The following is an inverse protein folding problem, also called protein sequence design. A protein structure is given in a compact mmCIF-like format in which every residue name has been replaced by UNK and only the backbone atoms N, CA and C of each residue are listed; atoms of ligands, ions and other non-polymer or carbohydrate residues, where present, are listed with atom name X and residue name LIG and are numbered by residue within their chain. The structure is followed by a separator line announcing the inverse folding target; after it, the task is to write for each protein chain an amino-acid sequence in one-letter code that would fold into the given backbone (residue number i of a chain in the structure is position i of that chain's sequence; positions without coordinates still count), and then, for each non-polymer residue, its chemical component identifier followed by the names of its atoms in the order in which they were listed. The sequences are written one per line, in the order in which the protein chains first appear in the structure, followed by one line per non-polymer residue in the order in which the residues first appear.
data_IF_618558332124
#
_entry.id   IF_618558332124
#
_cell.length_a   1.000
_cell.length_b   1.000
_cell.length_c   1.000
_cell.angle_alpha   90.00
_cell.angle_beta   90.00
_cell.angle_gamma   90.00
#
_symmetry.space_group_name_H-M   'P 1'
#
loop_
_entity.id
_entity.type
_entity.pdbx_description
1 polymer ?
#
# COMPACT_ATOMS: atom_id res chain seq x y z
N UNK A 1 15.41 7.32 12.61
CA UNK A 1 15.48 5.55 11.71
C UNK A 1 14.16 5.57 11.94
N UNK A 2 13.71 5.34 10.39
CA UNK A 2 12.35 4.83 9.42
C UNK A 2 12.14 3.47 10.13
N UNK A 3 11.28 2.95 11.14
CA UNK A 3 11.04 2.24 11.25
C UNK A 3 10.42 0.88 10.23
N UNK A 4 10.88 0.57 9.49
CA UNK A 4 10.50 -1.02 8.76
C UNK A 4 9.95 -2.05 9.96
N UNK A 5 8.86 -2.34 9.77
CA UNK A 5 8.73 -2.93 10.22
C UNK A 5 7.08 -4.36 9.97
N UNK A 6 7.44 -5.18 10.11
CA UNK A 6 6.19 -6.10 9.61
C UNK A 6 5.22 -6.47 10.48
N UNK A 7 4.20 -6.13 11.00
CA UNK A 7 3.58 -6.05 11.88
C UNK A 7 1.94 -4.71 12.09
N UNK A 8 1.10 -5.07 11.43
CA UNK A 8 -0.05 -4.20 11.74
C UNK A 8 -0.02 -2.99 11.98
N UNK A 9 0.61 -1.96 10.92
CA UNK A 9 0.16 -0.57 10.72
C UNK A 9 -1.09 0.02 10.97
N UNK A 10 -1.15 1.01 11.90
CA UNK A 10 -2.82 1.58 12.22
C UNK A 10 -3.23 2.23 10.73
N UNK A 11 -4.41 2.50 10.96
CA UNK A 11 -5.21 3.33 9.94
C UNK A 11 -4.80 4.60 10.16
N UNK A 12 -4.71 5.10 10.80
CA UNK A 12 -3.91 6.70 10.44
C UNK A 12 -2.52 6.41 10.10
N UNK A 13 -1.66 5.29 10.88
CA UNK A 13 -0.26 5.31 9.58
C UNK A 13 -0.19 5.14 8.15
N UNK A 14 -1.28 4.81 7.76
CA UNK A 14 -1.55 4.45 6.25
C UNK A 14 -1.08 5.59 5.09
N UNK A 15 -1.82 6.58 5.60
CA UNK A 15 -1.60 7.90 4.78
C UNK A 15 -0.31 8.74 4.66
N UNK A 16 0.57 8.23 5.68
CA UNK A 16 2.08 8.39 5.18
C UNK A 16 2.98 7.11 4.74
N UNK A 17 2.42 5.94 5.06
CA UNK A 17 3.24 4.58 4.02
C UNK A 17 2.99 5.13 2.60
N UNK A 18 1.84 5.36 2.38
CA UNK A 18 1.09 5.27 1.37
C UNK A 18 1.27 6.60 0.43
N UNK A 19 1.70 7.92 1.26
CA UNK A 19 2.89 8.41 0.23
C UNK A 19 3.66 8.32 0.08
N UNK A 20 4.52 7.31 0.50
CA UNK A 20 6.29 7.00 0.24
C UNK A 20 6.14 6.11 -0.99
N UNK A 21 4.94 5.41 -0.95
CA UNK A 21 4.36 4.31 -1.73
C UNK A 21 4.12 5.17 -3.15
N UNK A 22 3.33 6.11 -3.19
CA UNK A 22 2.90 7.18 -4.41
C UNK A 22 3.81 7.91 -4.97
N UNK A 23 4.86 7.80 -3.82
CA UNK A 23 5.91 9.37 -4.65
C UNK A 23 6.24 9.28 -5.87
N UNK A 24 6.49 7.74 -6.80
CA UNK A 24 7.46 7.74 -7.76
C UNK A 24 6.36 7.36 -9.00
N UNK A 25 4.87 7.82 -8.53
CA UNK A 25 3.52 7.96 -9.75
C UNK A 25 3.64 9.14 -10.16
N UNK A 26 2.62 9.18 -11.33
CA UNK A 26 2.29 10.45 -11.77
C UNK A 26 1.20 10.54 -11.77
N UNK A 27 0.08 9.43 -11.02
CA UNK A 27 -1.56 9.40 -10.42
C UNK A 27 -1.36 9.69 -9.05
N UNK A 28 -0.37 10.02 -8.72
CA UNK A 28 -0.45 10.12 -6.85
C UNK A 28 -1.87 9.62 -6.42
N UNK A 29 -2.86 11.37 -6.65
CA UNK A 29 -4.18 11.29 -6.23
C UNK A 29 -5.11 9.71 -5.98
N UNK A 30 -5.21 9.07 -7.25
CA UNK A 30 -5.47 7.55 -7.33
C UNK A 30 -5.15 6.52 -6.56
N UNK A 31 -3.38 6.70 -6.76
CA UNK A 31 -2.56 5.97 -5.76
C UNK A 31 -2.99 6.06 -4.28
N UNK A 32 -2.92 7.04 -3.71
CA UNK A 32 -2.62 7.42 -2.30
C UNK A 32 -4.72 6.70 -2.04
N UNK A 33 -5.50 7.17 -2.91
CA UNK A 33 -6.50 6.36 -2.68
C UNK A 33 -6.78 5.23 -2.30
N UNK A 34 -6.44 4.44 -3.46
CA UNK A 34 -6.30 2.63 -2.99
C UNK A 34 -5.33 2.14 -2.30
N UNK A 35 -4.24 2.71 -1.91
CA UNK A 35 -3.58 2.40 -1.27
C UNK A 35 -3.89 2.51 0.18
N UNK A 36 -4.54 3.38 0.64
CA UNK A 36 -4.86 3.94 2.30
C UNK A 36 -6.02 3.21 2.46
N UNK A 37 -7.01 2.69 1.06
CA UNK A 37 -8.14 1.57 1.15
C UNK A 37 -7.68 0.12 1.80
N UNK A 38 -6.57 -0.50 0.46
CA UNK A 38 -5.97 -1.61 1.18
C UNK A 38 -4.92 -1.87 2.11
N UNK A 39 -4.38 -0.12 2.80
CA UNK A 39 -3.98 -0.20 3.61
C UNK A 39 -4.73 -0.35 5.36
N UNK A 40 -6.21 0.28 5.14
CA UNK A 40 -6.70 -0.24 6.51
C UNK A 40 -7.46 -1.23 6.02
N UNK A 41 -7.80 -1.95 5.33
CA UNK A 41 -7.71 -3.25 5.47
C UNK A 41 -7.00 -4.66 5.71
N UNK A 42 -5.65 -4.01 5.18
CA UNK A 42 -4.90 -5.17 5.17
C UNK A 42 -4.28 -4.57 6.80
N UNK A 43 -3.61 -3.29 6.68
CA UNK A 43 -2.54 -3.17 7.89
C UNK A 43 -1.31 -2.96 7.53
N UNK A 44 -1.28 -3.03 6.31
CA UNK A 44 0.16 -3.09 6.09
C UNK A 44 0.73 -3.10 4.50
N UNK A 45 1.98 -1.78 4.46
CA UNK A 45 2.19 -0.95 3.26
C UNK A 45 3.70 -1.44 2.79
N UNK A 46 3.74 -1.99 1.91
CA UNK A 46 5.09 -2.87 1.12
C UNK A 46 5.95 -1.43 0.99
N UNK A 47 7.40 -2.16 1.26
CA UNK A 47 8.05 -1.01 1.01
C UNK A 47 8.57 -0.60 -0.41
N UNK A 48 9.31 0.28 -0.71
CA UNK A 48 9.52 1.52 -2.05
C UNK A 48 7.97 1.77 -2.68
N UNK A 49 8.67 2.27 -4.10
CA UNK A 49 7.61 3.12 -4.48
C UNK A 49 6.92 1.89 -5.66
N UNK A 50 7.69 0.73 -5.93
CA UNK A 50 6.95 -0.47 -6.90
C UNK A 50 7.63 -1.71 -6.56
N UNK A 51 6.61 -2.79 -6.91
CA UNK A 51 7.02 -4.33 -6.30
C UNK A 51 7.12 -4.38 -4.98
N UNK A 52 7.47 -5.32 -4.43
CA UNK A 52 7.96 -5.95 -2.93
C UNK A 52 6.42 -6.14 -2.84
N UNK A 53 5.04 -6.29 -3.29
CA UNK A 53 3.73 -7.09 -2.86
C UNK A 53 4.00 -7.97 -1.62
N UNK A 54 5.13 -8.68 -1.88
CA UNK A 54 5.04 -9.96 -1.04
C UNK A 54 5.63 -10.14 -0.11
N UNK A 55 6.16 -8.90 0.40
CA UNK A 55 5.93 -8.39 2.07
C UNK A 55 4.40 -8.00 2.68
N UNK A 56 3.13 -7.91 1.72
CA UNK A 56 2.17 -7.81 2.48
C UNK A 56 0.95 -8.76 1.71
N UNK A 57 0.89 -9.99 1.95
CA UNK A 57 0.38 -10.44 1.17
C UNK A 57 -1.34 -10.51 0.95
N UNK A 58 -2.44 -10.03 1.93
CA UNK A 58 -3.31 -9.22 2.15
C UNK A 58 -3.00 -8.21 1.08
N UNK A 59 -2.77 -7.23 0.60
CA UNK A 59 -2.08 -6.04 -0.13
C UNK A 59 -2.21 -6.62 -1.37
N UNK A 60 -1.41 -7.92 -1.88
CA UNK A 60 -1.21 -8.06 -2.55
C UNK A 60 -2.15 -8.84 -3.57
N UNK A 61 -2.94 -9.87 -2.24
CA UNK A 61 -3.96 -10.48 -2.89
C UNK A 61 -5.28 -10.06 -3.36
N UNK A 62 -5.42 -8.24 -2.93
CA UNK A 62 -6.25 -7.34 -3.44
C UNK A 62 -6.24 -7.27 -4.84
N UNK A 63 -7.49 -7.94 -5.66
CA UNK A 63 -7.35 -7.85 -6.93
C UNK A 63 -8.85 -7.21 -7.58
N UNK A 64 -8.75 -6.04 -8.65
CA UNK A 64 -10.19 -5.77 -8.94
C UNK A 64 -11.02 -7.39 -9.66
N UNK A 65 -11.81 -7.41 -10.18
CA UNK A 65 -13.49 -8.62 -10.51
C UNK A 65 -12.84 -8.71 -12.24
N UNK A 66 -11.72 -8.28 -13.17
CA UNK A 66 -10.99 -8.45 -13.93
C UNK A 66 -9.59 -9.43 -13.73
N UNK A 67 -9.07 -9.23 -12.61
CA UNK A 67 -7.81 -10.26 -12.00
C UNK A 67 -6.92 -9.37 -12.09
N UNK A 68 -6.91 -7.78 -12.38
CA UNK A 68 -5.74 -6.90 -12.10
C UNK A 68 -5.45 -6.72 -10.59
N UNK A 69 -3.88 -5.86 -10.36
CA UNK A 69 -3.86 -5.46 -9.26
C UNK A 69 -4.38 -4.36 -8.67
N UNK A 70 -5.42 -4.42 -7.56
CA UNK A 70 -5.96 -3.25 -7.09
C UNK A 70 -5.43 -2.29 -5.93
N UNK A 71 -4.52 -2.51 -5.35
CA UNK A 71 -3.25 -1.71 -4.40
C UNK A 71 -1.93 -1.55 -5.31
N UNK A 72 -1.73 -0.41 -5.26
CA UNK A 72 -0.12 -0.15 -6.20
C UNK A 72 0.52 -0.13 -5.42
#
# INVERSE_FOLDING_TARGET
MGGGGGGKLKPWECPSKCSSRCSGTQYKKACLTYCNKCCATCLCVPPGTYGNKGACPCYNNWKTKEGGPKCP
#
